data_IF_227563924190
#
_entry.id   IF_227563924190
#
_cell.length_a   1.000
_cell.length_b   1.000
_cell.length_c   1.000
_cell.angle_alpha   90.00
_cell.angle_beta   90.00
_cell.angle_gamma   90.00
#
_symmetry.space_group_name_H-M   'P 1'
#
loop_
_entity.id
_entity.type
_entity.pdbx_description
1 polymer ?
#
# COMPACT_ATOMS: atom_id res chain seq x y z
N UNK A 1 -2.36 -10.02 13.62
CA UNK A 1 -1.29 -8.88 13.20
C UNK A 1 -0.22 -9.14 13.10
N UNK A 2 -0.21 -8.83 11.15
CA UNK A 2 0.98 -8.98 10.52
C UNK A 2 1.98 -7.58 10.26
N UNK A 3 3.12 -7.68 10.30
CA UNK A 3 4.22 -6.21 10.26
C UNK A 3 5.24 -7.05 9.02
N UNK A 4 5.77 -5.55 8.75
CA UNK A 4 6.89 -5.61 7.82
C UNK A 4 7.75 -4.60 8.37
N UNK A 5 9.18 -5.00 8.31
CA UNK A 5 10.23 -3.78 8.52
C UNK A 5 10.18 -2.74 7.62
N UNK A 6 10.17 -1.73 8.39
CA UNK A 6 9.93 -0.34 7.59
C UNK A 6 11.75 0.08 7.18
N UNK A 7 11.52 0.37 5.60
CA UNK A 7 13.23 0.49 4.81
C UNK A 7 13.49 1.86 6.29
N UNK A 8 12.97 2.42 6.50
CA UNK A 8 13.73 3.69 7.91
C UNK A 8 14.76 2.90 8.55
N UNK A 9 15.83 3.73 8.62
CA UNK A 9 16.96 2.86 9.98
C UNK A 9 16.31 3.08 11.41
N UNK A 10 14.80 3.94 11.37
CA UNK A 10 14.58 3.74 13.01
C UNK A 10 13.74 2.19 13.19
N UNK A 11 14.05 1.08 14.33
CA UNK A 11 13.37 -0.15 14.12
C UNK A 11 11.97 0.05 14.27
N UNK A 12 11.64 -0.36 13.76
CA UNK A 12 9.84 -0.74 14.17
C UNK A 12 9.06 -1.50 12.69
N UNK A 13 8.24 -1.66 12.69
CA UNK A 13 7.00 -2.40 11.62
C UNK A 13 5.78 -1.63 11.35
N UNK A 14 6.01 -1.82 10.06
CA UNK A 14 4.21 -0.91 9.48
C UNK A 14 3.30 -2.04 9.85
N UNK A 15 2.02 -1.74 10.68
CA UNK A 15 0.88 -2.29 11.04
C UNK A 15 -0.36 -2.41 9.96
N UNK A 16 -0.70 -3.26 9.91
CA UNK A 16 -2.31 -3.58 9.64
C UNK A 16 -3.37 -3.40 10.17
N UNK A 17 -4.20 -3.20 10.30
CA UNK A 17 -5.42 -2.72 10.93
C UNK A 17 -6.47 -4.27 10.84
N UNK A 18 -6.23 -5.01 10.03
CA UNK A 18 -6.72 -6.40 9.59
C UNK A 18 -5.54 -7.15 9.13
N UNK A 19 -5.19 -8.62 9.54
CA UNK A 19 -4.85 -9.80 9.13
C UNK A 19 -4.68 -9.62 7.44
N UNK A 20 -3.59 -9.56 6.93
CA UNK A 20 -3.10 -9.33 5.64
C UNK A 20 -2.43 -10.98 5.30
N UNK A 21 -3.09 -11.30 4.05
CA UNK A 21 -2.37 -12.39 3.48
C UNK A 21 -0.84 -11.33 2.58
N UNK A 22 0.19 -12.37 2.68
CA UNK A 22 1.85 -11.80 2.55
C UNK A 22 2.18 -12.57 1.33
N UNK A 23 3.03 -12.07 0.37
CA UNK A 23 3.70 -13.32 -0.51
C UNK A 23 4.77 -11.70 -0.73
N UNK A 24 5.52 -12.74 -2.14
CA UNK A 24 6.72 -11.44 -2.82
C UNK A 24 6.08 -11.75 -4.18
N UNK A 25 5.62 -10.02 -4.81
CA UNK A 25 5.61 -10.29 -6.27
C UNK A 25 6.97 -11.05 -7.24
N UNK A 26 8.14 -11.25 -6.69
CA UNK A 26 9.05 -12.25 -7.46
C UNK A 26 9.26 -11.51 -9.08
N UNK A 27 8.69 -11.93 -9.92
CA UNK A 27 8.88 -11.84 -11.47
C UNK A 27 8.13 -10.48 -11.74
N UNK A 28 6.62 -10.87 -10.66
CA UNK A 28 5.32 -9.83 -11.62
C UNK A 28 4.61 -10.89 -12.20
N UNK A 29 3.34 -10.15 -13.08
CA UNK A 29 2.65 -10.73 -13.84
C UNK A 29 2.27 -9.98 -15.06
N UNK A 30 1.50 -10.48 -15.73
CA UNK A 30 1.16 -9.47 -17.20
C UNK A 30 1.06 -8.15 -17.51
N UNK A 31 0.36 -7.74 -16.41
CA UNK A 31 0.15 -6.31 -15.99
C UNK A 31 0.94 -5.50 -14.57
N UNK A 32 0.98 -6.09 -14.48
CA UNK A 32 2.60 -6.11 -12.82
C UNK A 32 3.27 -4.99 -13.45
N UNK A 33 2.96 -3.83 -13.12
CA UNK A 33 4.73 -2.26 -13.54
C UNK A 33 5.42 -2.10 -12.64
N UNK A 34 6.13 -0.86 -12.91
CA UNK A 34 7.30 -0.26 -12.03
C UNK A 34 8.20 -1.26 -11.32
N UNK A 35 8.54 -2.36 -12.00
CA UNK A 35 9.64 -3.04 -11.45
C UNK A 35 9.57 -3.11 -10.06
N UNK A 36 8.89 -2.75 -9.69
CA UNK A 36 8.73 -3.50 -7.59
C UNK A 36 8.95 -5.28 -7.48
N UNK A 37 9.73 -5.84 -6.68
CA UNK A 37 9.81 -7.40 -6.69
C UNK A 37 9.63 -7.75 -5.45
N UNK A 38 9.05 -6.52 -4.34
CA UNK A 38 9.47 -6.99 -3.20
C UNK A 38 8.24 -7.37 -2.47
N UNK A 39 7.98 -7.11 -1.00
CA UNK A 39 6.23 -7.73 -0.14
C UNK A 39 5.29 -7.01 -1.14
N UNK A 40 4.55 -7.79 -1.29
CA UNK A 40 2.63 -7.67 -1.56
C UNK A 40 2.35 -8.19 -0.08
N UNK A 41 1.05 -7.03 0.33
CA UNK A 41 0.11 -7.22 1.01
C UNK A 41 -1.15 -7.26 0.24
N UNK A 42 -2.76 -8.16 0.97
CA UNK A 42 -3.84 -8.50 0.41
C UNK A 42 -4.70 -8.34 1.29
N UNK A 43 -5.79 -8.35 1.76
CA UNK A 43 -6.99 -8.48 2.49
C UNK A 43 -8.37 -9.55 2.17
N UNK A 44 -7.91 -10.16 0.77
CA UNK A 44 -8.76 -10.98 0.25
C UNK A 44 -10.61 -10.21 0.23
N UNK A 45 -10.84 -8.71 0.06
CA UNK A 45 -11.74 -8.62 -0.06
C UNK A 45 -12.28 -7.51 0.46
N UNK A 46 -11.73 -7.44 1.82
CA UNK A 46 -11.75 -5.97 2.04
C UNK A 46 -11.60 -4.66 1.81
N UNK A 47 -13.09 -3.75 1.67
CA UNK A 47 -12.93 -2.61 0.92
C UNK A 47 -12.29 -1.37 1.42
N UNK A 48 -11.56 -1.11 3.13
CA UNK A 48 -10.40 -0.51 3.86
C UNK A 48 -9.65 -1.73 4.47
N UNK A 49 -8.29 -0.26 4.52
CA UNK A 49 -7.09 -0.95 5.36
C UNK A 49 -6.30 0.70 5.78
N UNK A 50 -6.38 0.34 7.43
CA UNK A 50 -5.90 1.40 7.74
C UNK A 50 -4.29 0.89 7.79
N UNK A 51 -2.77 1.46 7.44
CA UNK A 51 -1.58 1.48 7.81
C UNK A 51 -1.16 2.01 8.58
N UNK A 52 -0.31 1.70 9.35
CA UNK A 52 0.47 2.64 10.77
C UNK A 52 1.57 2.04 10.61
N UNK A 53 2.53 3.50 10.67
CA UNK A 53 4.01 3.24 10.25
C UNK A 53 4.46 3.47 11.52
N UNK A 54 5.80 2.79 11.28
CA UNK A 54 6.32 2.47 12.99
C UNK A 54 7.00 3.52 13.69
N UNK A 55 7.16 5.07 12.76
CA UNK A 55 7.54 5.63 13.43
C UNK A 55 7.33 7.41 12.05
N UNK A 56 6.89 8.29 13.19
CA UNK A 56 6.41 9.61 11.96
C UNK A 56 7.54 9.46 11.41
N UNK A 57 6.71 9.98 10.00
CA UNK A 57 7.72 9.74 8.56
C UNK A 57 7.12 10.99 7.75
N UNK A 58 8.40 11.50 6.77
CA UNK A 58 7.91 12.41 6.04
C UNK A 58 7.04 12.54 4.71
N UNK A 59 7.51 10.93 4.57
CA UNK A 59 7.13 10.55 3.25
C UNK A 59 6.34 9.09 3.44
N UNK A 60 5.41 8.63 2.56
CA UNK A 60 4.99 7.00 2.58
C UNK A 60 4.50 6.35 1.25
N UNK A 61 4.87 5.48 0.85
CA UNK A 61 4.32 5.48 -0.72
C UNK A 61 4.27 3.70 -1.17
N UNK A 62 2.89 3.36 -2.06
CA UNK A 62 2.86 2.42 -2.52
C UNK A 62 2.35 1.90 -4.03
N UNK A 63 2.31 0.77 -3.98
CA UNK A 63 1.59 0.12 -5.12
C UNK A 63 0.56 -0.11 -5.52
N UNK A 64 -0.93 -0.10 -5.82
CA UNK A 64 -1.82 -1.08 -6.16
C UNK A 64 -2.32 -1.37 -7.03
N UNK A 65 -2.23 -2.46 -7.41
CA UNK A 65 -3.56 -3.32 -8.53
C UNK A 65 -4.09 -4.23 -8.24
N UNK A 66 -5.81 -3.69 -8.66
CA UNK A 66 -7.12 -4.72 -8.14
C UNK A 66 -6.48 -6.14 -8.80
N UNK A 67 -6.77 -7.58 -7.85
CA UNK A 67 -7.17 -8.60 -8.75
C UNK A 67 -8.38 -8.74 -9.39
N UNK A 68 -9.58 -8.04 -9.04
CA UNK A 68 -10.49 -8.45 -10.61
C UNK A 68 -10.76 -8.20 -12.12
N UNK A 69 -9.71 -7.87 -12.09
CA UNK A 69 -9.10 -6.97 -13.25
C UNK A 69 -10.25 -5.98 -13.92
N UNK A 70 -10.77 -5.18 -12.94
CA UNK A 70 -11.37 -3.93 -13.48
C UNK A 70 -11.24 -2.80 -12.91
N UNK A 71 -11.62 -1.43 -13.36
CA UNK A 71 -11.31 -0.62 -12.56
C UNK A 71 -12.03 -0.19 -10.85
N UNK A 72 -11.24 -0.25 -9.94
CA UNK A 72 -11.67 0.54 -8.45
C UNK A 72 -11.20 1.55 -8.08
N UNK A 73 -12.02 3.07 -7.72
CA UNK A 73 -11.78 3.58 -7.18
C UNK A 73 -11.22 3.58 -5.60
N UNK A 74 -10.21 4.35 -5.33
CA UNK A 74 -9.76 4.44 -4.20
C UNK A 74 -9.41 5.14 -3.31
N UNK A 75 -9.71 6.02 -1.71
CA UNK A 75 -9.44 6.73 -1.03
C UNK A 75 -8.59 6.61 -0.22
N UNK A 76 -7.07 7.64 0.17
CA UNK A 76 -6.70 7.84 0.54
C UNK A 76 -6.56 8.68 1.77
N UNK A 77 -6.64 8.45 3.05
CA UNK A 77 -6.84 9.92 4.20
C UNK A 77 -5.44 9.61 5.07
N UNK A 78 -4.64 10.59 5.22
CA UNK A 78 -3.50 10.69 5.94
C UNK A 78 -4.07 11.07 7.16
N UNK A 79 -3.26 10.68 8.45
CA UNK A 79 -3.94 11.28 9.73
C UNK A 79 -4.25 12.42 10.33
N UNK A 80 -3.55 13.23 9.32
CA UNK A 80 -4.08 14.85 9.83
C UNK A 80 -5.66 14.67 9.12
N UNK A 81 -6.18 14.19 8.54
CA UNK A 81 -7.42 14.29 7.68
C UNK A 81 -7.48 14.65 6.11
N UNK A 82 -6.47 15.25 5.77
CA UNK A 82 -6.56 15.19 4.32
C UNK A 82 -6.17 14.03 3.45
N UNK A 83 -7.01 14.02 2.15
CA UNK A 83 -7.65 12.34 1.80
C UNK A 83 -7.43 13.11 0.21
N UNK A 84 -7.09 12.29 -0.84
CA UNK A 84 -7.14 12.29 -1.93
C UNK A 84 -7.63 10.98 -2.71
N UNK A 85 -8.07 10.67 -3.77
CA UNK A 85 -9.00 9.56 -4.38
C UNK A 85 -8.06 9.42 -5.91
N UNK A 86 -8.29 8.61 -6.36
CA UNK A 86 -7.79 7.86 -7.63
C UNK A 86 -7.87 6.81 -7.82
N UNK A 87 -7.78 6.03 -8.92
CA UNK A 87 -8.57 4.95 -9.99
C UNK A 87 -7.26 4.01 -10.49
N UNK A 88 -7.49 3.06 -10.31
CA UNK A 88 -6.40 1.56 -10.48
C UNK A 88 -7.23 0.64 -11.24
N UNK A 89 -6.51 0.03 -12.41
CA UNK A 89 -7.30 -0.60 -12.83
C UNK A 89 -6.78 -2.31 -13.27
N UNK A 90 -7.44 -3.38 -12.64
CA UNK A 90 -6.18 -4.60 -12.63
C UNK A 90 -5.83 -5.30 -13.98
N UNK A 91 -5.66 -4.68 -14.90
CA UNK A 91 -4.94 -5.00 -16.00
C UNK A 91 -4.18 -3.93 -17.02
N UNK A 92 -4.16 -2.45 -15.89
CA UNK A 92 -3.63 -1.33 -16.74
C UNK A 92 -2.17 -1.16 -15.91
N UNK A 93 -1.84 -2.22 -15.31
CA UNK A 93 -0.38 -1.51 -14.71
C UNK A 93 -0.67 -1.15 -12.97
N UNK A 94 -0.05 -1.17 -12.24
CA UNK A 94 -0.03 -0.91 -11.17
C UNK A 94 0.07 0.94 -10.88
N UNK A 95 -0.88 0.79 -9.97
CA UNK A 95 -0.69 2.88 -9.77
C UNK A 95 -0.31 3.10 -8.59
N UNK A 96 0.16 4.04 -8.57
CA UNK A 96 1.51 4.67 -7.65
C UNK A 96 0.32 5.72 -6.81
N UNK A 97 0.61 4.97 -5.28
CA UNK A 97 -0.33 6.63 -4.30
C UNK A 97 0.96 6.56 -3.50
N UNK A 98 1.32 7.66 -3.29
CA UNK A 98 2.49 8.42 -2.48
C UNK A 98 1.50 9.44 -0.98
N UNK A 99 1.92 9.62 -0.34
CA UNK A 99 0.80 10.30 1.22
C UNK A 99 2.85 10.56 1.80
N UNK A 100 2.64 12.07 1.81
CA UNK A 100 3.76 13.46 2.33
C UNK A 100 3.29 14.08 3.58
N UNK A 101 4.26 14.40 4.49
CA UNK A 101 3.32 15.06 5.70
C UNK A 101 4.36 15.26 6.69
N UNK A 102 4.18 16.32 7.63
CA UNK A 102 5.20 16.07 8.51
C UNK A 102 4.67 15.48 9.52
N UNK A 103 5.01 14.05 9.76
CA UNK A 103 5.47 13.19 11.04
C UNK A 103 3.84 12.48 11.03
N UNK A 104 3.76 11.70 9.59
CA UNK A 104 2.51 10.99 9.24
C UNK A 104 2.89 9.69 10.29
N UNK A 105 1.89 9.26 10.81
CA UNK A 105 2.05 8.11 11.81
C UNK A 105 0.63 6.50 11.21
#
# INVERSE_FOLDING_TARGET
MTSVAGPCPIPGSIEFSTPCYHGRIGSGWASWSHGYTGDMYWTNGATSLTITLPVPSCAFYFYVEPNPFEQHNFTVTADDGSSASFSAHGSAGAAYCGVYGTGLT
#
